data_IF_403792268828
#
_entry.id   IF_403792268828
#
_cell.length_a   1.000
_cell.length_b   1.000
_cell.length_c   1.000
_cell.angle_alpha   90.00
_cell.angle_beta   90.00
_cell.angle_gamma   90.00
#
_symmetry.space_group_name_H-M   'P 1'
#
loop_
_entity.id
_entity.type
_entity.pdbx_description
1 polymer ?
#
# COMPACT_ATOMS: atom_id res chain seq x y z
N UNK A 1 4.31 -9.49 -1.46
CA UNK A 1 3.30 -8.13 -1.00
C UNK A 1 3.48 -7.31 -0.31
N UNK A 2 2.95 -5.86 -0.09
CA UNK A 2 3.14 -4.88 0.93
C UNK A 2 1.60 -3.89 0.99
N UNK A 3 1.72 -3.47 2.03
CA UNK A 3 0.48 -2.32 1.79
C UNK A 3 1.29 -1.10 2.33
N UNK A 4 0.86 -0.36 1.95
CA UNK A 4 0.81 1.40 3.07
C UNK A 4 -0.55 1.13 3.47
N UNK A 5 -0.24 2.44 4.96
CA UNK A 5 -1.39 2.47 4.98
C UNK A 5 -1.28 3.84 6.32
N UNK A 6 -2.37 4.36 5.96
CA UNK A 6 -2.20 5.70 6.80
C UNK A 6 -2.55 5.55 8.14
N UNK A 7 -1.49 6.25 9.42
CA UNK A 7 -1.19 6.04 10.76
C UNK A 7 -1.56 7.59 11.35
N UNK A 8 -2.33 7.78 12.06
CA UNK A 8 -1.81 8.64 13.16
C UNK A 8 -0.95 8.66 14.27
N UNK A 9 0.02 9.55 14.31
CA UNK A 9 1.41 9.42 15.22
C UNK A 9 1.17 9.88 16.38
N UNK A 10 1.28 9.58 17.29
CA UNK A 10 1.30 9.65 18.88
C UNK A 10 1.17 11.20 19.21
N UNK A 11 1.90 12.06 18.51
CA UNK A 11 2.57 13.10 18.18
C UNK A 11 1.45 14.45 17.78
N UNK A 12 0.42 13.84 16.99
CA UNK A 12 -0.52 14.43 16.02
C UNK A 12 -0.96 15.42 17.37
N UNK A 13 -1.59 16.64 16.48
CA UNK A 13 -2.02 17.72 17.61
C UNK A 13 -3.86 18.18 16.78
N UNK A 14 -3.87 17.60 15.78
CA UNK A 14 -5.34 18.51 15.00
C UNK A 14 -5.91 16.91 14.60
N UNK A 15 -6.54 16.08 15.23
CA UNK A 15 -7.24 15.18 15.50
C UNK A 15 -8.79 15.28 14.30
N UNK A 16 -9.46 16.28 14.58
CA UNK A 16 -10.78 16.80 13.81
C UNK A 16 -10.32 16.43 12.22
N UNK A 17 -9.71 17.00 12.03
CA UNK A 17 -8.83 17.19 10.70
C UNK A 17 -8.04 15.95 9.80
N UNK A 18 -7.70 15.41 11.01
CA UNK A 18 -7.18 13.95 10.26
C UNK A 18 -7.93 13.17 10.04
N UNK A 19 -9.09 12.94 11.43
CA UNK A 19 -10.20 11.94 10.60
C UNK A 19 -11.30 12.34 9.40
N UNK A 20 -11.06 14.12 9.44
CA UNK A 20 -11.70 14.31 7.99
C UNK A 20 -11.36 13.69 7.07
N UNK A 21 -9.93 13.70 6.89
CA UNK A 21 -9.13 13.31 5.95
C UNK A 21 -9.25 12.01 5.50
N UNK A 22 -8.91 11.07 7.04
CA UNK A 22 -9.67 9.45 6.77
C UNK A 22 -10.29 9.33 6.18
N UNK A 23 -11.51 9.73 6.74
CA UNK A 23 -13.38 9.33 6.03
C UNK A 23 -13.09 10.19 4.25
N UNK A 24 -12.53 11.14 4.29
CA UNK A 24 -12.42 11.74 2.87
C UNK A 24 -11.63 10.99 1.94
N UNK A 25 -10.47 10.32 2.02
CA UNK A 25 -9.99 9.11 1.55
C UNK A 25 -10.29 7.58 1.40
N UNK A 26 -11.15 7.29 2.28
CA UNK A 26 -12.07 5.92 2.43
C UNK A 26 -13.21 6.33 1.69
N UNK A 27 -14.27 7.53 1.16
CA UNK A 27 -15.24 7.48 0.43
C UNK A 27 -14.57 6.70 -0.97
N UNK A 28 -15.89 5.72 -1.37
CA UNK A 28 -14.96 5.13 -2.52
C UNK A 28 -14.68 6.19 -3.88
N UNK A 29 -15.36 7.21 -4.58
CA UNK A 29 -15.09 8.28 -5.06
C UNK A 29 -13.87 8.36 -5.12
N UNK A 30 -13.20 8.91 -3.86
CA UNK A 30 -12.05 9.67 -4.05
C UNK A 30 -10.93 8.65 -3.58
N UNK A 31 -11.63 7.40 -3.52
CA UNK A 31 -10.47 6.31 -3.36
C UNK A 31 -10.43 5.74 -4.78
N UNK A 32 -11.72 5.91 -5.63
CA UNK A 32 -11.32 5.52 -7.02
C UNK A 32 -10.60 6.12 -8.31
N UNK A 33 -10.95 7.56 -7.88
CA UNK A 33 -9.90 8.73 -8.74
C UNK A 33 -8.52 8.79 -8.28
N UNK A 34 -8.45 8.50 -6.42
CA UNK A 34 -6.93 8.21 -6.37
C UNK A 34 -6.39 7.10 -7.48
N UNK A 35 -6.90 6.35 -6.91
CA UNK A 35 -6.29 4.69 -7.75
C UNK A 35 -5.93 4.91 -8.73
N UNK A 36 -7.06 5.52 -9.91
CA UNK A 36 -7.18 5.77 -11.48
C UNK A 36 -5.50 6.85 -11.42
N UNK A 37 -5.40 7.89 -10.90
CA UNK A 37 -4.48 8.24 -11.08
C UNK A 37 -3.23 7.63 -10.93
N UNK A 38 -2.92 7.85 -9.67
CA UNK A 38 -2.10 6.92 -9.37
C UNK A 38 -1.50 5.52 -9.51
N UNK A 39 -2.87 4.73 -10.19
CA UNK A 39 -2.26 3.22 -10.74
C UNK A 39 -1.87 2.42 -10.14
N UNK A 40 -2.31 2.81 -8.46
CA UNK A 40 -1.78 1.16 -7.40
C UNK A 40 -3.38 0.95 -7.35
N UNK A 41 -3.21 -0.29 -6.44
CA UNK A 41 -4.74 -0.95 -6.21
C UNK A 41 -5.38 -0.89 -4.89
N UNK A 42 -6.43 -0.29 -5.51
CA UNK A 42 -7.65 0.42 -4.31
C UNK A 42 -7.28 -0.99 -3.34
N UNK A 43 -7.29 -1.13 -2.04
CA UNK A 43 -8.07 -1.84 -0.95
C UNK A 43 -9.78 -1.94 -0.64
N UNK A 44 -9.66 -0.52 -0.93
CA UNK A 44 -11.63 -0.07 -1.37
C UNK A 44 -12.21 -0.75 -2.40
N UNK A 45 -13.43 -1.97 -1.71
CA UNK A 45 -13.81 -2.95 -2.84
C UNK A 45 -14.77 -2.12 -3.74
N UNK A 46 -15.68 -1.45 -2.60
CA UNK A 46 -16.89 0.06 -3.88
C UNK A 46 -15.96 0.96 -4.76
N UNK A 47 -14.87 1.35 -4.12
CA UNK A 47 -13.73 2.46 -5.28
C UNK A 47 -13.28 1.38 -6.54
N UNK A 48 -12.84 -0.19 -5.92
CA UNK A 48 -12.50 -1.07 -7.28
C UNK A 48 -14.01 -1.42 -8.42
N UNK A 49 -15.29 -1.32 -7.94
CA UNK A 49 -16.30 -1.34 -8.47
C UNK A 49 -16.48 -0.48 -9.37
N UNK A 50 -15.95 1.06 -9.06
CA UNK A 50 -15.80 2.19 -9.67
C UNK A 50 -15.18 2.03 -11.02
N UNK A 51 -13.73 1.67 -10.55
CA UNK A 51 -12.75 1.82 -11.39
C UNK A 51 -13.14 1.12 -12.94
N UNK A 52 -12.85 1.81 -14.23
CA UNK A 52 -12.53 1.34 -15.26
C UNK A 52 -12.63 -0.38 -15.29
N UNK A 53 -12.84 -1.08 -16.71
CA UNK A 53 -13.05 -2.59 -16.69
C UNK A 53 -11.40 -2.74 -16.86
N UNK A 54 -10.88 -2.24 -18.16
CA UNK A 54 -9.20 -2.33 -17.69
C UNK A 54 -8.50 -2.36 -16.69
N UNK A 55 -8.57 -1.89 -16.27
CA UNK A 55 -7.99 -1.49 -14.53
C UNK A 55 -8.42 -2.56 -13.60
N UNK A 56 -9.73 -2.75 -13.48
CA UNK A 56 -9.98 -3.86 -11.91
C UNK A 56 -10.34 -4.66 -12.54
N UNK A 57 -9.94 -5.39 -14.17
CA UNK A 57 -10.16 -7.03 -14.17
C UNK A 57 -8.04 -7.48 -14.75
N UNK A 58 -6.92 -6.41 -14.61
CA UNK A 58 -6.26 -6.76 -14.54
C UNK A 58 -5.37 -7.48 -13.87
N UNK A 59 -4.86 -8.51 -14.09
CA UNK A 59 -4.48 -9.37 -12.96
C UNK A 59 -3.01 -9.67 -12.49
N UNK A 60 -2.55 -8.08 -13.32
CA UNK A 60 -0.96 -7.83 -12.40
C UNK A 60 -1.32 -7.09 -11.45
N UNK A 61 -2.60 -6.26 -11.29
CA UNK A 61 -3.04 -5.35 -9.88
C UNK A 61 -3.59 -5.99 -9.26
N UNK A 62 -4.94 -6.54 -9.89
CA UNK A 62 -5.82 -7.45 -9.01
C UNK A 62 -6.00 -9.07 -9.21
N UNK A 63 -4.80 -9.40 -8.68
CA UNK A 63 -4.36 -11.22 -9.45
C UNK A 63 -5.21 -12.00 -8.13
N UNK A 64 -5.03 -13.21 -8.77
CA UNK A 64 -5.99 -14.23 -8.55
C UNK A 64 -5.80 -15.02 -7.10
N UNK A 65 -6.61 -15.58 -6.20
CA UNK A 65 -6.18 -16.21 -4.97
C UNK A 65 -4.75 -17.58 -5.33
N UNK A 66 -4.48 -17.92 -5.95
CA UNK A 66 -3.05 -18.83 -6.63
C UNK A 66 -1.87 -17.80 -6.34
N UNK A 67 -1.88 -17.10 -7.04
CA UNK A 67 -0.97 -16.03 -6.78
C UNK A 67 -0.70 -15.72 -6.06
N UNK A 68 -2.20 -15.17 -4.61
CA UNK A 68 -2.07 -14.34 -3.98
C UNK A 68 -1.56 -15.22 -2.46
N UNK A 69 -1.34 -16.40 -2.84
CA UNK A 69 -0.76 -17.81 -1.82
C UNK A 69 0.26 -17.52 -2.09
N UNK A 70 1.18 -17.00 -2.60
CA UNK A 70 2.70 -17.53 -2.98
C UNK A 70 2.88 -16.16 -2.74
N UNK A 71 2.83 -15.24 -2.35
CA UNK A 71 3.08 -13.98 -1.58
C UNK A 71 3.40 -13.57 -0.61
N UNK A 72 4.27 -13.50 0.11
CA UNK A 72 4.94 -13.21 1.40
C UNK A 72 4.86 -11.71 2.00
N UNK A 73 4.61 -11.19 3.04
CA UNK A 73 4.45 -10.08 3.51
C UNK A 73 5.99 -9.82 4.58
N UNK A 74 6.41 -9.00 4.01
CA UNK A 74 7.79 -8.31 5.17
C UNK A 74 7.23 -8.83 6.56
N UNK A 75 8.39 -9.39 7.42
CA UNK A 75 7.92 -9.06 8.92
C UNK A 75 8.42 -8.11 9.57
N UNK A 76 8.26 -8.22 10.72
CA UNK A 76 9.10 -6.98 11.58
C UNK A 76 9.81 -7.71 12.05
N UNK A 77 11.11 -6.93 11.99
CA UNK A 77 12.28 -8.24 11.72
C UNK A 77 13.14 -7.13 13.08
N UNK A 78 14.23 -7.57 14.36
CA UNK A 78 14.59 -6.94 15.41
C UNK A 78 15.35 -5.89 14.26
N UNK A 79 15.94 -4.53 14.96
CA UNK A 79 17.19 -3.96 14.58
C UNK A 79 18.56 -4.21 14.06
N UNK A 80 18.83 -5.49 14.44
CA UNK A 80 19.88 -6.01 14.52
C UNK A 80 19.97 -6.99 13.00
N UNK A 81 18.70 -7.55 12.87
CA UNK A 81 18.61 -8.02 11.30
C UNK A 81 18.32 -6.92 10.11
N UNK A 82 17.60 -6.33 10.65
CA UNK A 82 17.28 -4.44 9.45
C UNK A 82 18.58 -4.36 9.58
N UNK A 83 19.52 -3.89 10.22
CA UNK A 83 20.60 -3.74 9.90
C UNK A 83 21.21 -4.43 8.92
N UNK A 84 21.95 -5.84 9.28
CA UNK A 84 22.50 -6.32 8.65
C UNK A 84 21.86 -6.49 6.96
N UNK A 85 20.64 -5.88 6.69
CA UNK A 85 19.91 -6.56 5.29
C UNK A 85 20.52 -5.12 5.23
N UNK A 86 20.00 -4.48 5.23
CA UNK A 86 20.78 -2.65 4.82
C UNK A 86 21.80 -2.55 4.01
N UNK A 87 23.34 -3.33 5.76
CA UNK A 87 24.60 -3.32 5.37
C UNK A 87 24.84 -4.39 3.70
N UNK A 88 24.01 -5.44 3.61
CA UNK A 88 24.16 -5.83 2.45
C UNK A 88 23.49 -5.98 1.01
N UNK A 89 22.40 -4.56 1.33
CA UNK A 89 21.96 -3.91 -0.09
C UNK A 89 23.38 -2.73 0.17
N UNK A 90 23.88 -1.91 0.85
CA UNK A 90 24.95 -0.83 0.49
C UNK A 90 25.73 -1.58 0.00
N UNK A 91 26.55 -2.80 0.36
CA UNK A 91 27.50 -3.55 -0.38
C UNK A 91 27.37 -3.93 -1.54
N UNK A 92 26.13 -4.37 -2.07
CA UNK A 92 25.52 -4.69 -3.28
C UNK A 92 25.87 -3.65 -4.02
N UNK A 93 25.14 -2.27 -3.91
CA UNK A 93 25.27 -1.11 -4.65
C UNK A 93 26.53 -0.33 -4.78
N UNK A 94 27.29 -1.13 -4.09
CA UNK A 94 28.82 -0.62 -4.03
C UNK A 94 29.77 -1.11 -5.14
N UNK A 95 29.36 -2.07 -5.63
CA UNK A 95 30.35 -3.35 -5.87
C UNK A 95 29.73 -3.77 -7.42
N UNK A 96 28.49 -3.36 -7.80
CA UNK A 96 27.79 -3.85 -9.06
C UNK A 96 27.03 -2.74 -9.18
#
# INVERSE_FOLDING_TARGET
MWFDNLVIPKTAKHFKAIYAFLNFMSEPKNAAQNAEYIGYATPNRKAKALLPKAIRNDRQFYPDNNTIKHLQIYQDLSPAKVGLYNDRYLEFKMHH
#
